data_IF_914732241411
#
_entry.id   IF_914732241411
#
_cell.length_a   1.000
_cell.length_b   1.000
_cell.length_c   1.000
_cell.angle_alpha   90.00
_cell.angle_beta   90.00
_cell.angle_gamma   90.00
#
_symmetry.space_group_name_H-M   'P 1'
#
loop_
_entity.id
_entity.type
_entity.pdbx_description
1 polymer ?
#
# COMPACT_ATOMS: atom_id res chain seq x y z
N UNK A 1 14.45 -36.29 -5.73
CA UNK A 1 15.58 -35.38 -5.32
C UNK A 1 15.17 -34.98 -3.64
N UNK A 2 16.17 -35.14 -2.82
CA UNK A 2 16.53 -35.47 -1.63
C UNK A 2 15.70 -34.60 -0.73
N UNK A 3 14.48 -34.95 0.31
CA UNK A 3 13.87 -33.37 1.47
C UNK A 3 15.49 -33.49 1.98
N UNK A 4 15.64 -32.43 1.88
CA UNK A 4 16.68 -32.00 2.70
C UNK A 4 16.77 -31.75 4.00
N UNK A 5 17.22 -32.73 4.85
CA UNK A 5 16.62 -33.24 6.46
C UNK A 5 17.45 -31.89 7.08
N UNK A 6 16.28 -31.25 8.05
CA UNK A 6 16.06 -30.55 8.89
C UNK A 6 16.15 -30.69 10.54
N UNK A 7 17.07 -31.89 10.79
CA UNK A 7 17.79 -32.69 11.57
C UNK A 7 17.35 -31.80 13.16
N UNK A 8 17.05 -30.59 13.20
CA UNK A 8 17.28 -29.74 14.81
C UNK A 8 16.19 -28.55 14.88
N UNK A 9 15.64 -29.65 15.70
CA UNK A 9 13.98 -29.21 16.12
C UNK A 9 14.31 -28.80 17.66
N UNK A 10 14.18 -27.15 17.98
CA UNK A 10 14.43 -26.74 19.26
C UNK A 10 13.73 -27.22 20.21
N UNK A 11 12.32 -28.38 20.00
CA UNK A 11 11.58 -28.80 20.88
C UNK A 11 10.20 -28.15 21.23
N UNK A 12 9.78 -28.17 22.03
CA UNK A 12 8.34 -27.77 22.83
C UNK A 12 8.39 -26.07 22.97
N UNK A 13 7.37 -25.42 23.14
CA UNK A 13 7.02 -24.04 23.79
C UNK A 13 7.49 -23.00 22.40
N UNK A 14 8.03 -23.35 21.00
CA UNK A 14 8.44 -23.18 19.76
C UNK A 14 6.92 -22.69 18.79
N UNK A 15 6.46 -21.85 18.63
CA UNK A 15 5.59 -21.84 16.61
C UNK A 15 6.20 -22.97 15.41
N UNK A 16 5.22 -22.98 14.67
CA UNK A 16 5.76 -23.77 13.77
C UNK A 16 6.75 -23.17 12.96
N UNK A 17 6.18 -21.98 12.80
CA UNK A 17 7.34 -20.95 11.78
C UNK A 17 8.50 -20.86 12.65
N UNK A 18 8.73 -20.63 14.52
CA UNK A 18 9.92 -20.29 14.61
C UNK A 18 11.13 -21.61 14.65
N UNK A 19 10.06 -22.79 14.88
CA UNK A 19 10.88 -24.60 14.34
C UNK A 19 11.38 -24.30 12.97
N UNK A 20 10.87 -24.45 12.51
CA UNK A 20 11.70 -23.82 10.85
C UNK A 20 12.83 -23.22 10.96
N UNK A 21 12.51 -22.25 11.24
CA UNK A 21 13.23 -20.79 10.87
C UNK A 21 14.43 -21.44 11.92
N UNK A 22 14.26 -21.64 12.72
CA UNK A 22 15.86 -22.24 13.49
C UNK A 22 16.28 -23.63 12.73
N UNK A 23 15.58 -24.45 12.24
CA UNK A 23 16.46 -25.60 11.30
C UNK A 23 16.76 -25.19 10.33
N UNK A 24 16.34 -24.07 9.98
CA UNK A 24 17.20 -23.91 8.61
C UNK A 24 18.54 -23.33 8.27
N UNK A 25 18.46 -22.78 9.87
CA UNK A 25 19.57 -21.52 10.21
C UNK A 25 20.46 -22.22 10.77
N UNK A 26 20.11 -23.23 11.31
CA UNK A 26 21.12 -24.51 11.83
C UNK A 26 22.09 -24.68 10.53
N UNK A 27 21.09 -25.73 9.67
CA UNK A 27 21.35 -26.62 8.63
C UNK A 27 22.25 -25.18 7.80
N UNK A 28 22.47 -24.09 7.66
CA UNK A 28 22.79 -23.07 6.38
C UNK A 28 24.14 -23.00 7.06
N UNK A 29 24.24 -23.05 8.24
CA UNK A 29 25.41 -22.73 9.09
C UNK A 29 26.29 -23.94 9.53
N UNK A 30 25.76 -24.70 9.60
CA UNK A 30 26.70 -26.03 9.11
C UNK A 30 27.27 -26.39 7.51
N UNK A 31 26.19 -25.83 6.61
CA UNK A 31 27.13 -26.62 5.50
C UNK A 31 27.19 -25.50 4.69
N UNK A 32 27.22 -24.25 5.41
CA UNK A 32 27.46 -22.92 4.22
C UNK A 32 26.68 -22.33 3.28
N UNK A 33 25.75 -23.07 2.68
CA UNK A 33 24.87 -22.90 1.75
C UNK A 33 23.49 -22.63 1.98
N UNK A 34 22.50 -22.17 1.27
CA UNK A 34 21.60 -22.04 1.00
C UNK A 34 20.20 -22.89 0.90
N UNK A 35 20.59 -23.77 0.82
CA UNK A 35 19.91 -25.34 0.20
C UNK A 35 18.68 -25.50 0.87
N UNK A 36 19.00 -25.19 2.17
CA UNK A 36 17.99 -26.11 3.08
C UNK A 36 16.37 -24.88 3.25
N UNK A 37 16.89 -23.35 2.68
CA UNK A 37 15.98 -22.60 2.65
C UNK A 37 15.26 -22.16 1.70
N UNK A 38 16.16 -22.76 0.24
CA UNK A 38 15.62 -22.91 -1.13
C UNK A 38 14.58 -24.01 -1.45
N UNK A 39 14.99 -25.40 -0.07
CA UNK A 39 14.01 -25.70 -0.37
C UNK A 39 12.67 -25.82 0.57
N UNK A 40 12.56 -25.41 1.44
CA UNK A 40 11.74 -24.68 2.20
C UNK A 40 10.39 -23.85 1.61
N UNK A 41 11.37 -22.99 0.28
CA UNK A 41 10.46 -22.63 -0.15
C UNK A 41 9.88 -23.08 -1.09
N UNK A 42 10.60 -23.61 -1.71
CA UNK A 42 9.90 -24.69 -2.81
C UNK A 42 8.93 -25.49 -2.26
N UNK A 43 9.48 -25.99 -1.41
CA UNK A 43 7.93 -26.83 -0.35
C UNK A 43 6.80 -26.33 -0.03
N UNK A 44 7.11 -24.89 0.37
CA UNK A 44 6.28 -23.90 0.81
C UNK A 44 5.28 -23.48 -0.32
N UNK A 45 5.94 -22.89 -1.48
CA UNK A 45 5.41 -22.73 -2.79
C UNK A 45 4.83 -23.21 -3.65
N UNK A 46 4.95 -24.71 -3.59
CA UNK A 46 4.36 -25.65 -4.27
C UNK A 46 2.96 -25.18 -4.62
N UNK A 47 2.36 -25.35 -5.90
CA UNK A 47 0.99 -25.25 -6.47
C UNK A 47 -0.29 -26.09 -6.05
N UNK A 48 0.25 -27.41 -5.15
CA UNK A 48 -0.67 -28.31 -4.57
C UNK A 48 -0.64 -27.78 -3.18
N UNK A 49 -0.06 -26.78 -2.77
CA UNK A 49 -0.57 -26.21 -1.39
C UNK A 49 -0.72 -24.90 -1.15
N UNK A 50 -0.78 -24.08 -2.48
CA UNK A 50 -0.86 -22.82 -2.68
C UNK A 50 -2.81 -22.56 -3.34
N UNK A 51 -2.99 -23.61 -4.11
CA UNK A 51 -4.36 -23.22 -4.62
C UNK A 51 -5.71 -23.15 -3.69
N UNK A 52 -5.69 -23.47 -2.41
CA UNK A 52 -6.60 -23.05 -1.62
C UNK A 52 -6.60 -21.67 -0.87
N UNK A 53 -5.70 -21.01 -1.13
CA UNK A 53 -5.04 -19.48 -0.82
C UNK A 53 -4.67 -18.58 -1.64
N UNK A 54 -4.79 -18.89 -2.91
CA UNK A 54 -3.87 -18.46 -4.16
C UNK A 54 -3.80 -17.03 -3.84
N UNK A 55 -4.66 -15.98 -3.54
CA UNK A 55 -4.18 -14.31 -3.59
C UNK A 55 -3.43 -14.42 -2.61
N UNK A 56 -3.44 -15.07 -1.01
CA UNK A 56 -2.46 -14.82 -0.07
C UNK A 56 -1.11 -15.39 -0.61
N UNK A 57 -0.95 -16.18 -1.50
CA UNK A 57 0.03 -17.59 -1.90
C UNK A 57 0.75 -16.35 -3.10
N UNK A 58 -0.26 -15.46 -3.51
CA UNK A 58 0.71 -14.62 -4.92
C UNK A 58 1.23 -13.60 -3.75
N UNK A 59 0.59 -12.96 -2.60
CA UNK A 59 0.99 -11.64 -2.02
C UNK A 59 2.80 -12.22 -1.68
N UNK A 60 2.55 -13.79 -0.80
CA UNK A 60 3.68 -14.29 -0.40
C UNK A 60 4.96 -14.60 -1.27
N UNK A 61 4.36 -14.69 -2.75
CA UNK A 61 5.76 -15.05 -3.91
C UNK A 61 6.34 -13.59 -4.00
N UNK A 62 5.64 -12.56 -4.13
CA UNK A 62 5.96 -11.13 -4.44
C UNK A 62 7.04 -10.72 -3.40
N UNK A 63 6.51 -11.14 -1.93
CA UNK A 63 7.49 -10.85 -0.91
C UNK A 63 8.81 -11.12 -0.79
N UNK A 64 8.91 -12.64 -0.98
CA UNK A 64 9.94 -13.76 -1.15
C UNK A 64 10.60 -13.39 -2.44
N UNK A 65 10.55 -12.98 -3.68
CA UNK A 65 10.91 -12.58 -4.58
C UNK A 65 11.25 -10.73 -4.54
N UNK A 66 11.09 -10.76 -3.74
CA UNK A 66 11.82 -9.01 -3.76
C UNK A 66 13.03 -9.53 -3.12
N UNK A 67 13.38 -10.20 -1.98
CA UNK A 67 14.22 -10.64 -0.95
C UNK A 67 15.23 -11.83 -2.18
N UNK A 68 14.59 -12.59 -2.76
CA UNK A 68 15.92 -13.58 -3.50
C UNK A 68 16.35 -12.91 -4.76
N UNK A 69 15.49 -11.44 -5.28
CA UNK A 69 16.23 -11.21 -5.94
C UNK A 69 17.70 -11.10 -6.35
N UNK A 70 17.98 -10.04 -4.83
CA UNK A 70 19.16 -9.32 -4.11
C UNK A 70 20.10 -10.32 -4.31
N UNK A 71 20.19 -12.00 -4.63
CA UNK A 71 20.95 -13.17 -5.21
C UNK A 71 20.60 -13.49 -6.15
N UNK A 72 19.73 -13.07 -7.21
CA UNK A 72 19.74 -13.58 -8.78
C UNK A 72 18.54 -14.65 -8.90
N UNK A 73 18.09 -14.81 -7.67
CA UNK A 73 16.67 -16.11 -7.49
C UNK A 73 15.23 -15.47 -7.05
N UNK A 74 14.18 -16.42 -8.21
CA UNK A 74 12.75 -16.11 -7.76
C UNK A 74 11.88 -17.35 -7.79
N UNK A 75 11.19 -16.97 -7.05
CA UNK A 75 9.69 -18.12 -6.80
C UNK A 75 9.33 -17.73 -8.30
N UNK A 76 8.66 -18.85 -8.91
CA UNK A 76 8.04 -19.00 -10.42
C UNK A 76 6.68 -19.29 -9.96
N UNK A 77 5.61 -19.27 -10.49
CA UNK A 77 3.71 -19.28 -10.53
C UNK A 77 3.63 -20.59 -10.01
N UNK A 78 4.71 -21.90 -10.59
CA UNK A 78 4.30 -23.23 -10.03
C UNK A 78 5.12 -23.63 -8.94
N UNK A 79 6.17 -22.46 -8.00
CA UNK A 79 6.47 -22.99 -6.59
C UNK A 79 7.74 -23.52 -6.96
N UNK A 80 8.57 -23.56 -8.59
CA UNK A 80 10.03 -23.69 -8.71
C UNK A 80 10.91 -22.38 -8.31
N UNK A 81 11.96 -22.44 -7.89
CA UNK A 81 12.94 -21.26 -7.85
C UNK A 81 13.91 -21.28 -9.12
N UNK A 82 14.04 -20.34 -9.24
CA UNK A 82 14.74 -20.22 -10.81
C UNK A 82 15.76 -18.93 -10.77
N UNK A 83 16.98 -18.71 -11.69
CA UNK A 83 17.65 -17.41 -11.51
C UNK A 83 16.80 -16.61 -12.73
N UNK A 84 17.09 -15.31 -11.76
CA UNK A 84 16.81 -14.08 -12.24
C UNK A 84 17.91 -13.12 -12.34
N UNK A 85 17.43 -12.01 -13.16
CA UNK A 85 18.23 -11.38 -13.13
C UNK A 85 18.38 -10.39 -11.49
N UNK A 86 19.81 -9.73 -11.23
CA UNK A 86 19.59 -9.16 -10.11
C UNK A 86 19.21 -8.02 -9.66
N UNK A 87 18.48 -7.79 -8.94
CA UNK A 87 17.00 -6.65 -8.86
C UNK A 87 18.82 -5.69 -8.33
N UNK A 88 18.27 -4.39 -9.12
CA UNK A 88 18.69 -2.99 -8.75
C UNK A 88 17.41 -2.43 -7.37
N UNK A 89 17.41 -1.40 -7.03
CA UNK A 89 16.55 -0.95 -6.64
C UNK A 89 15.75 -0.21 -7.18
N UNK A 90 16.22 0.23 -8.08
CA UNK A 90 14.88 0.62 -9.46
C UNK A 90 14.56 -0.56 -9.70
N UNK A 91 14.42 -1.75 -9.91
CA UNK A 91 13.91 -2.98 -10.65
C UNK A 91 13.08 -3.39 -9.21
N UNK A 92 13.10 -3.05 -8.37
CA UNK A 92 12.46 -3.31 -6.88
C UNK A 92 11.28 -2.58 -6.68
N UNK A 93 11.66 -1.46 -6.85
CA UNK A 93 10.53 -0.47 -6.86
C UNK A 93 9.72 -0.18 -8.46
N UNK A 94 10.08 0.14 -8.95
CA UNK A 94 9.28 -0.97 -10.38
C UNK A 94 8.10 -1.93 -10.23
N UNK A 95 8.58 -3.09 -9.45
CA UNK A 95 7.65 -3.91 -9.25
C UNK A 95 6.80 -3.76 -8.27
N UNK A 96 7.15 -2.98 -7.17
CA UNK A 96 6.27 -2.45 -6.11
C UNK A 96 4.94 -1.95 -6.79
N UNK A 97 5.81 -0.94 -7.68
CA UNK A 97 4.62 0.22 -8.02
C UNK A 97 3.80 -0.27 -9.16
N UNK A 98 4.17 -0.94 -10.15
CA UNK A 98 3.20 -1.91 -10.61
C UNK A 98 2.89 -2.77 -10.35
N UNK A 99 2.53 -3.36 -8.76
CA UNK A 99 1.84 -4.14 -8.09
C UNK A 99 0.40 -3.61 -7.24
N UNK A 100 1.63 -2.36 -6.91
CA UNK A 100 0.59 -1.22 -6.30
C UNK A 100 -0.91 -0.85 -7.15
N UNK A 101 -0.40 -0.42 -8.39
CA UNK A 101 -1.37 0.04 -9.38
C UNK A 101 -2.26 -1.07 -9.93
N UNK A 102 -1.66 -2.42 -10.31
CA UNK A 102 -2.35 -3.52 -10.23
C UNK A 102 -3.65 -4.13 -9.45
N UNK A 103 -3.46 -3.59 -7.95
CA UNK A 103 -4.34 -3.94 -6.86
C UNK A 103 -5.51 -2.33 -6.79
N UNK A 104 -5.01 -1.49 -7.08
CA UNK A 104 -5.81 -0.56 -7.06
C UNK A 104 -6.92 -0.24 -8.48
N UNK A 105 -5.96 -0.63 -9.47
CA UNK A 105 -6.82 -0.63 -10.71
C UNK A 105 -8.37 -1.60 -10.47
N UNK A 106 -7.51 -3.05 -10.34
CA UNK A 106 -8.76 -3.68 -9.78
C UNK A 106 -9.75 -3.58 -8.52
N UNK A 107 -9.75 -2.70 -7.80
CA UNK A 107 -10.44 -2.44 -7.09
C UNK A 107 -11.16 -1.46 -7.24
N UNK A 108 -11.29 -0.99 -8.97
CA UNK A 108 -11.78 0.26 -9.21
C UNK A 108 -11.15 2.05 -8.41
N UNK A 109 -9.74 2.02 -8.44
CA UNK A 109 -9.22 3.36 -7.77
C UNK A 109 -9.43 4.32 -8.96
N UNK A 110 -9.64 5.55 -8.31
CA UNK A 110 -9.79 6.50 -9.30
C UNK A 110 -8.64 7.25 -9.57
N UNK A 111 -8.64 7.79 -10.88
CA UNK A 111 -7.25 7.88 -11.63
C UNK A 111 -6.41 8.74 -11.09
N UNK A 112 -7.22 9.91 -10.62
CA UNK A 112 -6.29 10.96 -9.81
C UNK A 112 -5.05 10.10 -8.76
N UNK A 113 -6.11 8.91 -7.92
CA UNK A 113 -5.28 7.97 -6.84
C UNK A 113 -3.64 7.14 -7.67
N UNK A 114 -4.39 6.83 -8.68
CA UNK A 114 -3.47 5.99 -9.83
C UNK A 114 -2.12 6.74 -10.25
N UNK A 115 -2.16 7.88 -10.85
CA UNK A 115 -1.12 8.48 -10.93
C UNK A 115 -0.14 9.19 -10.15
N UNK A 116 -0.39 8.33 -8.58
CA UNK A 116 0.73 8.53 -7.63
C UNK A 116 1.66 7.22 -7.35
N UNK A 117 0.72 5.75 -8.45
CA UNK A 117 1.59 4.68 -8.23
C UNK A 117 2.35 4.57 -9.19
N UNK A 118 4.04 5.65 -8.99
CA UNK A 118 5.03 5.55 -9.77
C UNK A 118 6.28 4.93 -8.68
N UNK A 119 7.21 4.64 -9.80
CA UNK A 119 8.44 3.91 -9.31
C UNK A 119 9.69 5.04 -8.34
N UNK A 120 9.28 6.32 -9.00
CA UNK A 120 9.61 7.17 -7.84
C UNK A 120 9.32 7.46 -6.39
N UNK A 121 7.94 7.33 -6.72
CA UNK A 121 7.29 7.85 -5.09
C UNK A 121 7.35 6.46 -4.58
N UNK A 122 7.32 5.29 -5.36
CA UNK A 122 7.53 3.44 -3.76
C UNK A 122 9.30 3.40 -3.74
N UNK A 123 9.61 3.85 -3.97
CA UNK A 123 11.04 3.44 -4.04
C UNK A 123 11.89 2.71 -3.04
N UNK A 124 11.46 3.67 -1.85
CA UNK A 124 11.90 3.26 -0.97
C UNK A 124 10.50 2.29 0.35
N UNK A 125 9.58 3.21 0.26
CA UNK A 125 8.38 2.64 0.71
C UNK A 125 7.40 2.97 -0.10
N UNK A 126 6.04 2.63 0.79
CA UNK A 126 4.66 3.23 -0.02
C UNK A 126 4.02 4.98 1.05
N UNK A 127 4.79 5.68 1.72
CA UNK A 127 4.32 6.84 2.11
C UNK A 127 4.83 7.83 0.96
N UNK A 128 5.70 8.03 0.83
CA UNK A 128 5.80 8.68 -0.35
C UNK A 128 4.50 9.15 -1.57
N UNK A 129 4.27 7.73 -1.93
CA UNK A 129 2.93 7.81 -2.60
C UNK A 129 2.16 8.37 -2.09
N UNK A 130 1.64 7.67 -0.49
CA UNK A 130 0.32 8.02 -0.44
C UNK A 130 0.37 9.58 0.33
N UNK A 131 1.60 10.44 0.71
CA UNK A 131 1.74 11.89 0.79
C UNK A 131 1.15 12.47 -0.51
N UNK A 132 1.87 12.40 -1.47
CA UNK A 132 1.78 12.71 -3.37
C UNK A 132 0.33 12.79 -3.34
N UNK A 133 -0.37 12.10 -2.92
CA UNK A 133 -1.71 11.82 -3.70
C UNK A 133 -2.76 12.12 -2.51
N UNK A 134 -2.12 12.92 -1.55
CA UNK A 134 -3.00 13.59 -0.89
C UNK A 134 -2.90 15.16 -0.72
N UNK A 135 -1.66 15.48 -1.33
CA UNK A 135 -0.93 16.76 -1.98
C UNK A 135 -1.92 16.94 -3.24
N UNK A 136 -2.24 15.60 -3.61
CA UNK A 136 -3.11 16.34 -5.31
C UNK A 136 -4.55 16.22 -4.83
N UNK A 137 -5.15 15.52 -4.40
CA UNK A 137 -6.07 15.55 -3.52
C UNK A 137 -6.50 17.59 -2.76
N UNK A 138 -5.41 17.85 -2.19
CA UNK A 138 -5.50 19.14 -1.81
C UNK A 138 -5.43 20.18 -2.52
N UNK A 139 -4.25 19.79 -4.34
CA UNK A 139 -4.34 20.92 -5.06
C UNK A 139 -5.80 20.89 -6.26
N UNK A 140 -6.77 19.66 -5.95
CA UNK A 140 -7.89 19.56 -6.79
C UNK A 140 -8.75 20.26 -5.87
N UNK A 141 -8.88 20.65 -5.35
CA UNK A 141 -9.67 20.99 -4.24
C UNK A 141 -9.60 22.64 -4.25
N UNK A 142 -8.23 22.81 -3.98
CA UNK A 142 -7.96 24.68 -4.59
C UNK A 142 -8.91 24.43 -5.86
N UNK A 143 -8.24 23.85 -7.03
CA UNK A 143 -8.02 24.07 -7.95
C UNK A 143 -10.11 24.56 -8.08
N UNK A 144 -11.15 23.29 -7.97
CA UNK A 144 -12.20 23.64 -7.84
C UNK A 144 -12.89 24.26 -7.21
N UNK A 145 -11.92 25.25 -6.32
CA UNK A 145 -12.94 26.41 -4.89
C UNK A 145 -12.52 27.55 -5.43
N UNK A 146 -11.27 27.41 -5.31
CA UNK A 146 -10.50 28.73 -5.38
C UNK A 146 -10.16 29.50 -4.12
N UNK A 147 -10.11 28.71 -3.16
CA UNK A 147 -9.25 28.80 -1.30
C UNK A 147 -8.13 28.47 -1.35
N UNK A 148 -7.54 29.62 -0.91
CA UNK A 148 -6.13 29.60 -0.84
C UNK A 148 -6.19 28.73 0.90
N UNK A 149 -6.08 27.83 1.22
CA UNK A 149 -5.59 26.87 2.36
C UNK A 149 -4.79 25.76 2.31
N UNK A 150 -4.20 25.40 3.26
CA UNK A 150 -3.46 23.49 3.33
C UNK A 150 -4.15 22.79 4.16
N UNK A 151 -3.49 21.60 4.53
CA UNK A 151 -3.00 20.89 5.53
C UNK A 151 -5.15 21.12 5.96
N UNK A 152 -5.82 19.91 7.22
CA UNK A 152 -7.29 20.53 7.54
C UNK A 152 -8.02 21.06 7.55
N UNK A 153 -6.87 22.57 7.15
CA UNK A 153 -7.94 23.94 7.42
C UNK A 153 -8.30 24.19 5.90
N UNK A 154 -7.73 23.86 4.88
CA UNK A 154 -8.21 23.65 3.44
C UNK A 154 -9.75 22.70 3.76
N UNK A 155 -9.88 21.63 4.44
CA UNK A 155 -11.56 21.11 3.96
C UNK A 155 -12.17 21.75 5.27
N UNK A 156 -11.86 22.60 6.21
CA UNK A 156 -12.81 23.20 7.02
C UNK A 156 -13.32 24.23 6.34
N UNK A 157 -12.83 24.99 5.35
CA UNK A 157 -12.92 25.99 4.55
C UNK A 157 -13.78 25.65 3.51
N UNK A 158 -13.67 24.32 2.70
CA UNK A 158 -14.19 23.92 1.15
C UNK A 158 -15.42 22.77 1.39
N UNK A 159 -15.61 22.55 2.77
CA UNK A 159 -16.20 20.94 2.46
C UNK A 159 -17.20 20.77 4.18
N UNK A 160 -16.77 21.52 4.90
CA UNK A 160 -17.54 21.83 6.32
C UNK A 160 -18.58 22.96 6.52
N UNK A 161 -19.23 22.42 6.93
CA UNK A 161 -20.37 23.67 8.01
C UNK A 161 -22.00 23.68 7.27
N UNK A 162 -22.48 24.42 7.27
CA UNK A 162 -23.72 24.90 6.75
C UNK A 162 -24.25 24.81 5.31
N UNK A 163 -22.35 25.17 4.70
CA UNK A 163 -23.29 25.70 3.19
C UNK A 163 -21.38 25.93 2.95
N UNK A 164 -20.92 24.70 2.30
CA UNK A 164 -19.68 24.74 2.27
C UNK A 164 -19.67 24.95 0.64
N UNK A 165 -18.31 25.56 0.30
CA UNK A 165 -17.84 25.67 -1.66
C UNK A 165 -18.10 24.71 -2.04
N UNK A 166 -17.59 23.63 -1.16
CA UNK A 166 -17.55 22.27 -2.21
C UNK A 166 -18.99 21.59 -1.24
N UNK A 167 -20.04 20.98 -2.25
CA UNK A 167 -21.25 20.31 -1.96
C UNK A 167 -21.20 19.13 -2.67
N UNK A 168 -20.89 17.84 -2.26
CA UNK A 168 -20.67 16.45 -2.49
C UNK A 168 -22.23 15.86 -2.83
N UNK A 169 -23.09 16.62 -2.54
CA UNK A 169 -24.49 16.29 -2.65
C UNK A 169 -25.84 17.14 -2.44
N UNK A 170 -27.00 16.94 -2.78
CA UNK A 170 -28.06 18.22 -2.48
C UNK A 170 -28.01 19.17 -1.29
N UNK A 171 -27.67 18.44 -0.08
CA UNK A 171 -27.83 19.23 1.49
C UNK A 171 -29.37 19.45 1.72
N UNK A 172 -30.10 18.45 1.65
CA UNK A 172 -31.54 19.07 1.21
C UNK A 172 -32.12 18.30 2.54
N UNK A 173 -31.27 17.00 3.09
CA UNK A 173 -31.85 16.61 3.83
C UNK A 173 -31.15 16.13 5.05
N UNK A 174 -31.34 15.43 6.58
CA UNK A 174 -30.54 15.19 7.52
C UNK A 174 -29.24 14.44 6.68
N UNK A 175 -29.97 13.52 6.18
CA UNK A 175 -29.04 12.32 5.65
C UNK A 175 -27.73 12.92 4.56
N UNK A 176 -27.95 13.82 3.79
CA UNK A 176 -27.19 14.21 2.89
C UNK A 176 -26.22 15.10 3.73
N UNK A 177 -26.89 15.88 4.67
CA UNK A 177 -25.79 17.07 5.13
C UNK A 177 -24.87 16.01 6.24
N UNK A 178 -25.55 14.79 6.67
CA UNK A 178 -24.47 13.87 7.48
C UNK A 178 -23.32 13.19 7.09
N UNK A 179 -23.61 12.64 5.73
CA UNK A 179 -22.55 12.42 4.31
C UNK A 179 -21.86 13.49 4.33
N UNK A 180 -22.29 14.79 3.59
CA UNK A 180 -21.38 15.58 3.43
C UNK A 180 -20.16 16.12 4.61
N UNK A 181 -20.84 15.82 5.70
CA UNK A 181 -20.02 15.96 6.90
C UNK A 181 -18.69 14.79 6.79
N UNK A 182 -19.31 13.39 6.99
CA UNK A 182 -18.77 12.08 7.15
C UNK A 182 -17.46 12.48 6.04
N UNK A 183 -17.69 12.56 4.35
CA UNK A 183 -16.82 12.98 4.13
C UNK A 183 -15.78 14.21 3.85
N UNK A 184 -16.22 15.11 4.72
CA UNK A 184 -15.45 16.02 5.23
C UNK A 184 -14.61 15.71 6.68
N UNK A 185 -14.81 15.05 7.16
CA UNK A 185 -14.47 14.78 8.24
C UNK A 185 -13.07 13.19 8.35
N UNK A 186 -13.68 12.59 6.66
CA UNK A 186 -12.68 11.54 6.53
C UNK A 186 -11.42 12.50 5.72
N UNK A 187 -11.52 13.00 4.83
CA UNK A 187 -10.72 14.21 4.55
C UNK A 187 -9.53 14.80 5.19
N UNK A 188 -10.58 14.96 6.44
CA UNK A 188 -9.49 16.31 7.46
C UNK A 188 -8.87 14.96 8.47
N UNK A 189 -8.89 14.02 8.26
CA UNK A 189 -8.47 12.63 9.16
C UNK A 189 -7.05 12.47 8.45
N UNK A 190 -7.41 12.77 6.99
CA UNK A 190 -5.84 12.10 5.83
C UNK A 190 -4.89 12.95 6.28
N UNK A 191 -5.86 14.27 6.41
CA UNK A 191 -4.82 15.05 5.91
C UNK A 191 -3.98 15.47 7.37
N UNK A 192 -4.93 15.66 8.23
CA UNK A 192 -4.04 15.07 9.75
C UNK A 192 -3.66 14.85 9.57
N UNK A 193 -3.49 13.60 9.34
CA UNK A 193 -2.40 11.81 9.89
C UNK A 193 -1.35 11.85 8.81
N UNK A 194 -1.38 12.84 7.52
CA UNK A 194 -0.21 12.72 7.38
C UNK A 194 0.36 13.78 6.54
N UNK A 195 -0.17 14.75 6.34
CA UNK A 195 0.18 16.21 6.02
C UNK A 195 1.16 16.69 7.19
N UNK A 196 0.50 16.51 8.66
CA UNK A 196 1.23 17.36 9.56
C UNK A 196 2.04 16.36 11.06
N UNK A 197 1.81 14.92 10.63
CA UNK A 197 3.15 14.46 11.54
C UNK A 197 4.90 14.70 10.83
N UNK A 198 5.26 15.16 10.09
CA UNK A 198 6.46 15.42 9.33
C UNK A 198 7.28 17.07 10.31
N UNK A 199 6.29 17.21 11.30
CA UNK A 199 6.78 18.13 12.10
C UNK A 199 7.36 17.50 13.48
N UNK A 200 6.64 16.49 14.12
CA UNK A 200 7.09 15.97 14.76
C UNK A 200 7.78 14.94 15.24
N UNK A 201 8.04 14.04 14.53
CA UNK A 201 9.13 13.36 14.42
C UNK A 201 9.77 12.91 13.26
N UNK A 202 11.18 12.15 13.39
CA UNK A 202 12.14 12.20 12.39
C UNK A 202 11.62 11.00 11.45
N UNK A 203 11.54 10.79 10.17
CA UNK A 203 11.51 10.58 9.01
C UNK A 203 11.53 8.98 9.25
N UNK A 204 12.81 8.48 9.74
CA UNK A 204 13.85 7.15 10.34
C UNK A 204 12.86 6.31 11.42
N UNK A 205 11.56 7.03 11.66
CA UNK A 205 10.52 5.71 12.21
C UNK A 205 9.46 5.45 11.81
N UNK A 206 8.94 5.60 10.37
CA UNK A 206 7.71 5.98 9.62
C UNK A 206 7.68 4.87 8.64
N UNK A 207 7.77 3.67 8.56
CA UNK A 207 7.57 2.71 7.57
C UNK A 207 6.00 2.50 6.98
N UNK A 208 5.21 2.65 5.50
CA UNK A 208 4.34 2.65 5.34
C UNK A 208 4.14 0.89 5.14
N UNK A 209 2.89 0.23 4.96
CA UNK A 209 3.10 -1.06 4.66
C UNK A 209 2.51 -0.86 3.98
N UNK A 210 2.38 -1.75 2.25
CA UNK A 210 1.09 -1.53 1.58
C UNK A 210 0.06 -1.98 1.93
N UNK A 211 -0.50 -2.61 2.38
CA UNK A 211 -1.89 -3.00 3.29
C UNK A 211 -2.55 -1.30 3.44
N UNK A 212 -1.41 -0.67 4.40
CA UNK A 212 -2.00 0.12 4.67
C UNK A 212 -2.25 1.62 3.57
N UNK A 213 -1.26 1.34 2.70
CA UNK A 213 -1.22 2.33 1.26
C UNK A 213 -2.28 1.85 0.87
N UNK A 214 -2.74 0.52 0.32
CA UNK A 214 -4.08 0.25 -0.69
C UNK A 214 -5.35 1.04 0.56
N UNK A 215 -5.04 0.95 1.82
CA UNK A 215 -6.66 1.17 2.47
C UNK A 215 -6.87 2.99 2.62
N UNK A 216 -5.74 3.42 2.79
CA UNK A 216 -5.27 5.48 2.56
C UNK A 216 -5.81 5.48 1.48
N UNK A 217 -4.93 4.91 0.20
CA UNK A 217 -5.33 5.24 -1.42
C UNK A 217 -6.91 4.98 -1.71
N UNK A 218 -7.38 3.86 -1.15
CA UNK A 218 -8.39 3.30 -1.18
C UNK A 218 -9.50 4.50 -0.79
N UNK A 219 -9.35 5.05 0.34
CA UNK A 219 -10.08 5.83 0.98
C UNK A 219 -10.02 7.26 0.26
N UNK A 220 -9.27 7.70 -0.30
CA UNK A 220 -8.76 8.90 -1.41
C UNK A 220 -9.70 8.79 -2.47
N UNK A 221 -9.76 7.52 -3.13
CA UNK A 221 -10.29 7.06 -4.55
C UNK A 221 -11.72 7.21 -4.26
N UNK A 222 -11.99 7.33 -3.09
CA UNK A 222 -13.71 6.97 -2.80
C UNK A 222 -14.04 9.02 -2.52
N UNK A 223 -13.11 9.53 -2.06
CA UNK A 223 -13.27 10.83 -1.66
C UNK A 223 -13.44 11.63 -3.01
N UNK A 224 -12.38 10.89 -4.10
CA UNK A 224 -12.34 11.90 -5.16
C UNK A 224 -13.34 11.77 -6.15
N UNK A 225 -14.41 10.33 -6.21
CA UNK A 225 -15.56 10.34 -6.71
C UNK A 225 -16.62 11.11 -6.32
N UNK A 226 -16.64 11.37 -5.10
CA UNK A 226 -17.87 12.05 -4.48
C UNK A 226 -17.36 13.53 -5.04
N UNK A 227 -15.92 14.03 -5.06
CA UNK A 227 -15.56 15.23 -5.87
C UNK A 227 -15.84 15.63 -7.49
N UNK A 228 -15.83 14.41 -7.82
CA UNK A 228 -16.33 14.07 -9.42
C UNK A 228 -18.11 14.58 -9.18
N UNK A 229 -18.96 14.48 -8.54
CA UNK A 229 -20.07 14.58 -8.32
C UNK A 229 -20.22 16.08 -7.57
N UNK A 230 -19.11 16.64 -7.41
CA UNK A 230 -19.82 18.09 -6.31
C UNK A 230 -20.07 18.96 -7.12
N UNK A 231 -20.83 20.09 -6.36
CA UNK A 231 -21.15 20.84 -7.10
C UNK A 231 -20.09 22.23 -6.54
N UNK A 232 -19.34 22.84 -7.74
CA UNK A 232 -19.03 23.92 -6.67
C UNK A 232 -19.50 25.20 -6.93
N UNK A 233 -19.44 25.69 -6.22
CA UNK A 233 -20.37 27.17 -5.91
C UNK A 233 -19.00 28.32 -6.10
N UNK A 234 -18.60 28.20 -7.82
CA UNK A 234 -17.41 29.52 -7.97
C UNK A 234 -18.79 30.71 -8.33
N UNK A 235 -18.37 31.82 -7.38
CA UNK A 235 -18.74 33.59 -7.47
C UNK A 235 -19.03 32.96 -8.89
N UNK A 236 -19.86 33.11 -9.69
CA UNK A 236 -21.08 33.63 -11.12
C UNK A 236 -21.32 34.85 -9.92
N UNK A 237 -20.60 36.03 -10.27
CA UNK A 237 -21.23 37.43 -10.25
C UNK A 237 -22.44 37.87 -11.33
N UNK A 238 -23.12 38.08 -10.23
CA UNK A 238 -23.91 39.43 -10.48
C UNK A 238 -24.36 39.60 -8.73
#
# INVERSE_FOLDING_TARGET
>A
MAEVPLRSDPGEGHTKWRRLAHAVSNNQAKTGNGNALIALVRAAMRAERTLDRMSRADIARDELNQVLSLVSLKVLADGRVATAKRASTDTEALARSERLYKILEQRGAHAEVLAYCREDLVRADYYEAVFEAIKGLGARIRSQTGVDADGYGLIEKTMAGSSPPLRINGGRTRTERDEQLGIANLAKGLFSAFRNPVAHEPKLHWTMSELDALDVLGTLSMIHRRLDTAISRNGDGV
#
